data_IF_672111677608
#
_entry.id   IF_672111677608
#
_cell.length_a   1.000
_cell.length_b   1.000
_cell.length_c   1.000
_cell.angle_alpha   90.00
_cell.angle_beta   90.00
_cell.angle_gamma   90.00
#
_symmetry.space_group_name_H-M   'P 1'
#
loop_
_entity.id
_entity.type
_entity.pdbx_description
1 polymer ?
#
# COMPACT_ATOMS: atom_id res chain seq x y z
N UNK A 1 10.37 -16.31 -20.83
CA UNK A 1 9.49 -14.72 -20.67
C UNK A 1 8.02 -15.09 -19.88
N UNK A 2 8.05 -15.19 -18.20
CA UNK A 2 6.50 -14.34 -18.32
C UNK A 2 6.15 -13.08 -17.62
N UNK A 3 6.65 -12.10 -18.37
CA UNK A 3 6.05 -10.70 -18.34
C UNK A 3 4.85 -10.95 -17.59
N UNK A 4 4.46 -10.79 -16.22
CA UNK A 4 3.21 -11.01 -15.46
C UNK A 4 3.10 -8.97 -15.61
N UNK A 5 2.79 -8.21 -16.78
CA UNK A 5 2.74 -6.69 -16.30
C UNK A 5 1.97 -6.10 -15.68
N UNK A 6 2.61 -6.21 -13.85
CA UNK A 6 1.91 -5.65 -13.19
C UNK A 6 3.23 -4.24 -13.01
N UNK A 7 3.06 -3.57 -14.74
CA UNK A 7 3.65 -1.92 -14.20
C UNK A 7 3.53 -1.35 -12.50
N UNK A 8 4.25 -0.64 -12.32
CA UNK A 8 4.66 0.01 -10.85
C UNK A 8 4.30 1.16 -11.23
N UNK A 9 3.14 1.67 -10.25
CA UNK A 9 2.61 3.29 -10.34
C UNK A 9 3.72 4.61 -9.60
N UNK A 10 3.57 5.52 -10.81
CA UNK A 10 4.26 6.55 -10.53
C UNK A 10 3.48 7.56 -9.82
N UNK A 11 3.52 8.29 -8.75
CA UNK A 11 3.39 9.08 -7.72
C UNK A 11 3.80 10.30 -7.78
N UNK A 12 3.30 11.04 -8.08
CA UNK A 12 3.61 12.54 -8.09
C UNK A 12 3.28 13.45 -6.77
N UNK A 13 4.11 13.72 -6.00
CA UNK A 13 3.58 14.44 -4.84
C UNK A 13 3.18 16.47 -4.64
N UNK A 14 5.13 16.42 -6.01
CA UNK A 14 5.84 17.66 -6.02
C UNK A 14 6.57 17.62 -7.42
N UNK A 15 6.85 18.87 -7.79
CA UNK A 15 8.45 18.48 -8.87
C UNK A 15 9.33 17.56 -8.19
N UNK A 16 9.57 17.94 -7.31
CA UNK A 16 11.17 17.33 -6.60
C UNK A 16 10.56 15.82 -6.09
N UNK A 17 9.40 15.47 -5.68
CA UNK A 17 9.01 13.89 -5.05
C UNK A 17 8.01 13.41 -5.83
N UNK A 18 8.58 12.14 -6.50
CA UNK A 18 8.09 11.13 -7.76
C UNK A 18 8.38 10.01 -7.28
N UNK A 19 8.00 9.07 -7.11
CA UNK A 19 8.15 7.49 -6.27
C UNK A 19 7.41 6.57 -7.67
N UNK A 20 7.85 5.78 -7.51
CA UNK A 20 7.67 4.40 -8.13
C UNK A 20 6.87 3.39 -7.32
N UNK A 21 5.70 3.03 -6.79
CA UNK A 21 4.78 2.46 -6.16
C UNK A 21 4.80 0.77 -6.73
N UNK A 22 4.82 -0.14 -6.08
CA UNK A 22 4.60 -1.71 -6.57
C UNK A 22 3.13 -1.74 -6.13
N UNK A 23 2.63 -2.72 -7.29
CA UNK A 23 0.98 -2.45 -7.55
C UNK A 23 0.36 -2.92 -6.10
N UNK A 24 0.97 -3.47 -5.27
CA UNK A 24 0.50 -3.55 -3.43
C UNK A 24 0.31 -2.63 -2.89
N UNK A 25 1.64 -1.57 -2.84
CA UNK A 25 2.14 -0.69 -2.53
C UNK A 25 0.77 0.63 -2.69
N UNK A 26 0.63 0.27 -3.63
CA UNK A 26 -0.35 1.55 -4.51
C UNK A 26 -1.84 1.01 -4.14
N UNK A 27 -2.09 -0.19 -3.71
CA UNK A 27 -3.23 -0.26 -3.33
C UNK A 27 -3.41 -0.27 -2.46
N UNK A 28 -2.33 -0.04 -1.11
CA UNK A 28 -2.68 0.26 0.42
C UNK A 28 -2.80 1.40 0.68
N UNK A 29 -1.71 1.75 -0.36
CA UNK A 29 -1.94 3.98 -0.35
C UNK A 29 -2.88 4.46 -0.54
N UNK A 30 -3.81 4.06 -1.76
CA UNK A 30 -5.20 4.56 -2.25
C UNK A 30 -6.54 4.50 -0.96
N UNK A 31 -6.22 3.09 -0.51
CA UNK A 31 -6.62 2.99 1.13
C UNK A 31 -6.73 3.64 1.97
N UNK A 32 -5.49 4.65 2.09
CA UNK A 32 -5.25 5.49 2.80
C UNK A 32 -5.55 6.92 2.61
N UNK A 33 -7.06 6.81 3.29
CA UNK A 33 -8.09 8.00 3.22
C UNK A 33 -7.88 9.35 4.41
N UNK A 34 -7.32 8.84 6.11
CA UNK A 34 -6.70 9.74 6.36
C UNK A 34 -7.72 9.41 7.63
N UNK A 35 -8.84 8.56 7.65
CA UNK A 35 -10.11 8.30 8.69
C UNK A 35 -10.00 6.38 8.53
N UNK A 36 -10.18 5.80 7.06
CA UNK A 36 -9.23 4.48 8.05
C UNK A 36 -8.55 4.09 8.80
N UNK A 37 -8.41 3.13 9.95
CA UNK A 37 -7.47 2.59 10.67
C UNK A 37 -6.55 1.74 9.96
N UNK A 38 -4.91 1.40 10.58
CA UNK A 38 -4.58 0.13 9.85
C UNK A 38 -5.36 -1.62 10.41
N UNK A 39 -6.54 -1.40 11.44
CA UNK A 39 -6.76 -3.01 11.41
C UNK A 39 -8.39 -2.66 10.13
N UNK A 40 -8.56 -1.58 9.68
CA UNK A 40 -9.98 -1.25 8.83
C UNK A 40 -9.26 -2.17 7.13
N UNK A 41 -8.00 -1.44 7.26
CA UNK A 41 -6.97 -1.90 5.83
C UNK A 41 -6.46 -3.27 5.51
N UNK A 42 -6.23 -3.74 7.02
CA UNK A 42 -5.55 -5.07 6.93
C UNK A 42 -6.66 -5.99 6.78
N UNK A 43 -8.14 -5.72 7.29
CA UNK A 43 -9.37 -6.16 7.10
C UNK A 43 -9.85 -6.68 5.82
N UNK A 44 -9.80 -5.15 5.40
CA UNK A 44 -10.17 -5.34 4.00
C UNK A 44 -9.02 -5.88 2.63
N UNK A 45 -7.87 -5.93 2.87
CA UNK A 45 -6.73 -6.86 2.31
C UNK A 45 -7.48 -8.39 2.20
N UNK A 46 -7.51 -8.61 3.79
CA UNK A 46 -7.74 -9.43 4.32
C UNK A 46 -8.96 -10.20 3.07
N UNK A 47 -9.88 -9.80 3.35
CA UNK A 47 -11.03 -10.10 2.42
C UNK A 47 -11.28 -10.23 1.15
N UNK A 48 -10.77 -9.51 0.46
CA UNK A 48 -10.14 -9.58 -0.80
C UNK A 48 -9.55 -10.78 -1.37
N UNK A 49 -8.36 -10.68 -0.62
CA UNK A 49 -7.38 -11.96 -0.76
C UNK A 49 -7.69 -12.98 -0.87
N UNK A 50 -9.04 -13.10 0.45
CA UNK A 50 -9.11 -14.41 0.76
C UNK A 50 -8.52 -14.82 1.98
N UNK A 51 -7.34 -14.65 2.76
CA UNK A 51 -6.35 -15.01 3.13
C UNK A 51 -7.11 -14.80 4.81
N UNK A 52 -5.80 -15.02 5.87
CA UNK A 52 -6.43 -14.68 6.76
C UNK A 52 -5.84 -13.62 7.48
N UNK A 53 -6.25 -13.00 8.16
CA UNK A 53 -5.59 -11.24 8.64
C UNK A 53 -4.26 -11.71 9.46
N UNK A 54 -3.80 -12.60 10.09
CA UNK A 54 -2.25 -12.99 10.46
C UNK A 54 -1.25 -13.41 9.06
N UNK A 55 -1.87 -13.62 8.06
CA UNK A 55 -0.91 -13.55 7.00
C UNK A 55 -0.43 -12.49 6.09
N UNK A 56 -1.42 -11.38 6.47
CA UNK A 56 -1.98 -10.46 5.95
C UNK A 56 -1.21 -8.92 6.91
N UNK A 57 -1.53 -9.00 8.15
CA UNK A 57 -0.82 -8.40 9.10
C UNK A 57 0.64 -7.65 8.54
N UNK A 58 1.52 -8.30 8.83
CA UNK A 58 2.73 -7.88 8.95
C UNK A 58 3.37 -7.66 7.68
N UNK A 59 2.80 -7.91 6.40
CA UNK A 59 3.06 -7.56 4.97
C UNK A 59 2.48 -6.27 4.64
N UNK A 60 1.03 -5.81 5.26
CA UNK A 60 0.52 -4.55 5.31
C UNK A 60 0.99 -3.64 5.88
N UNK A 61 1.31 -3.76 7.44
CA UNK A 61 2.37 -3.06 8.36
C UNK A 61 3.33 -2.39 7.84
N UNK A 62 4.31 -3.42 7.11
CA UNK A 62 5.75 -3.30 6.52
C UNK A 62 5.39 -2.22 5.17
N UNK A 63 4.19 -2.66 4.33
CA UNK A 63 4.38 -0.97 3.67
C UNK A 63 3.63 -0.04 4.18
N UNK A 64 3.00 0.14 5.15
CA UNK A 64 2.65 1.28 5.88
C UNK A 64 3.51 2.11 6.23
N UNK A 65 4.59 1.81 7.24
CA UNK A 65 5.94 1.99 7.58
C UNK A 65 6.74 2.31 6.59
N UNK A 66 6.86 1.97 4.83
CA UNK A 66 7.50 2.45 4.30
C UNK A 66 7.47 3.85 3.19
N UNK A 67 5.83 3.45 3.35
CA UNK A 67 4.83 4.55 2.58
C UNK A 67 5.08 6.23 4.36
N UNK A 68 5.18 6.08 5.57
CA UNK A 68 4.86 6.69 6.24
C UNK A 68 6.78 7.57 5.91
N UNK A 69 8.04 6.43 6.26
CA UNK A 69 9.44 7.06 6.05
C UNK A 69 9.48 7.75 4.24
N UNK A 70 8.73 7.90 2.99
CA UNK A 70 8.48 8.40 2.12
C UNK A 70 7.62 9.41 2.12
N UNK A 71 6.97 10.30 3.56
CA UNK A 71 5.70 11.16 3.64
C UNK A 71 5.09 10.97 2.68
N UNK A 72 4.59 9.73 1.79
CA UNK A 72 3.44 9.61 1.28
C UNK A 72 2.30 9.51 2.34
N UNK A 73 2.35 8.67 3.55
CA UNK A 73 1.11 8.70 4.09
C UNK A 73 1.81 9.49 5.64
N UNK A 74 0.66 10.54 6.39
CA UNK A 74 0.88 10.45 7.71
C UNK A 74 -0.12 9.76 8.49
N UNK A 75 0.22 8.98 9.83
CA UNK A 75 -0.75 8.56 10.99
C UNK A 75 -0.34 9.65 11.95
#
# INVERSE_FOLDING_TARGET
DTTEDGSNYIVKLSDEKVYELAPIAYYIWDMCDGQKTVEDIVSQVSKEASLPIEQVKDPVVAILDELMKADLVKM
#
